data_IF_811373211220
#
_entry.id   IF_811373211220
#
_cell.length_a   1.000
_cell.length_b   1.000
_cell.length_c   1.000
_cell.angle_alpha   90.00
_cell.angle_beta   90.00
_cell.angle_gamma   90.00
#
_symmetry.space_group_name_H-M   'P 1'
#
loop_
_entity.id
_entity.type
_entity.pdbx_description
1 polymer ?
#
# COMPACT_ATOMS: atom_id res chain seq x y z
N UNK A 1 2.53 -14.49 23.15
CA UNK A 1 3.99 -14.12 22.54
C UNK A 1 3.73 -13.76 21.31
N UNK A 2 2.82 -14.92 20.63
CA UNK A 2 2.88 -14.94 19.16
C UNK A 2 2.25 -14.05 18.48
N UNK A 3 0.87 -13.47 18.70
CA UNK A 3 0.32 -12.20 18.73
C UNK A 3 1.29 -11.19 17.77
N UNK A 4 1.43 -10.41 18.81
CA UNK A 4 2.27 -8.91 18.38
C UNK A 4 3.52 -9.21 17.48
N UNK A 5 3.87 -10.46 17.35
CA UNK A 5 4.73 -10.61 15.80
C UNK A 5 4.41 -10.56 14.69
N UNK A 6 2.82 -11.77 14.84
CA UNK A 6 2.20 -11.63 13.57
C UNK A 6 1.83 -10.46 12.60
N UNK A 7 1.28 -9.37 13.89
CA UNK A 7 0.91 -8.24 13.86
C UNK A 7 1.57 -7.24 13.16
N UNK A 8 2.99 -7.34 14.15
CA UNK A 8 4.35 -6.47 13.00
C UNK A 8 4.28 -6.88 11.82
N UNK A 9 4.55 -8.13 11.94
CA UNK A 9 4.53 -8.52 10.29
C UNK A 9 3.57 -7.87 8.88
N UNK A 10 2.21 -8.51 9.55
CA UNK A 10 1.38 -8.04 8.76
C UNK A 10 0.85 -6.51 8.55
N UNK A 11 1.62 -5.40 9.47
CA UNK A 11 1.70 -4.48 8.99
C UNK A 11 2.95 -3.59 8.12
N UNK A 12 4.16 -4.64 8.56
CA UNK A 12 4.99 -4.85 7.75
C UNK A 12 4.82 -4.78 6.07
N UNK A 13 3.92 -5.89 5.72
CA UNK A 13 3.51 -6.31 5.11
C UNK A 13 2.22 -5.54 4.00
N UNK A 14 1.75 -4.55 4.69
CA UNK A 14 0.97 -3.47 4.08
C UNK A 14 1.85 -2.15 3.82
N UNK A 15 2.38 -1.72 4.68
CA UNK A 15 3.28 -0.69 4.14
C UNK A 15 4.08 -1.15 3.14
N UNK A 16 4.57 -2.00 2.72
CA UNK A 16 5.63 -2.41 2.13
C UNK A 16 4.78 -2.64 0.68
N UNK A 17 3.63 -2.81 0.08
CA UNK A 17 2.93 -2.86 -0.54
C UNK A 17 2.36 -1.44 -0.98
N UNK A 18 1.66 -0.59 -0.03
CA UNK A 18 1.72 0.89 -0.29
C UNK A 18 3.02 1.72 -1.25
N UNK A 19 4.40 1.16 -0.74
CA UNK A 19 5.15 1.51 -0.88
C UNK A 19 5.50 0.94 -2.63
N UNK A 20 5.21 -0.30 -2.93
CA UNK A 20 5.89 -0.77 -4.04
C UNK A 20 4.50 -0.09 -4.96
N UNK A 21 3.52 0.08 -4.81
CA UNK A 21 2.49 1.05 -5.27
C UNK A 21 3.23 2.04 -5.88
N UNK A 22 3.14 2.94 -4.72
CA UNK A 22 3.54 4.45 -5.19
C UNK A 22 4.85 4.54 -5.93
N UNK A 23 6.02 3.21 -5.54
CA UNK A 23 7.19 3.45 -6.98
C UNK A 23 6.40 3.11 -7.99
N UNK A 24 5.68 2.14 -8.51
CA UNK A 24 5.26 1.54 -9.58
C UNK A 24 4.27 2.95 -10.43
N UNK A 25 3.53 3.51 -9.32
CA UNK A 25 3.23 5.43 -10.03
C UNK A 25 4.15 6.01 -10.58
N UNK A 26 5.10 6.34 -9.88
CA UNK A 26 6.24 7.27 -9.86
C UNK A 26 6.95 6.61 -11.23
N UNK A 27 7.30 5.57 -11.29
CA UNK A 27 8.05 4.90 -12.65
C UNK A 27 6.68 4.99 -13.83
N UNK A 28 5.85 5.11 -13.67
CA UNK A 28 4.77 5.35 -14.84
C UNK A 28 4.56 6.84 -15.32
N UNK A 29 4.80 7.43 -14.50
CA UNK A 29 4.69 9.15 -14.38
C UNK A 29 6.18 9.28 -15.16
N UNK A 30 7.27 9.17 -14.85
CA UNK A 30 8.86 9.38 -15.55
C UNK A 30 8.20 8.61 -16.66
N UNK A 31 7.63 7.65 -17.02
CA UNK A 31 7.68 6.93 -18.63
C UNK A 31 6.77 7.62 -19.48
N UNK A 32 5.69 8.10 -18.75
CA UNK A 32 4.98 8.70 -19.59
C UNK A 32 5.19 10.43 -19.74
N UNK A 33 6.23 11.07 -19.07
CA UNK A 33 6.90 12.24 -18.98
C UNK A 33 8.04 11.92 -19.79
N UNK A 34 8.34 11.14 -20.20
CA UNK A 34 9.54 10.99 -21.33
C UNK A 34 8.87 10.88 -22.85
N UNK A 35 8.03 10.12 -22.79
CA UNK A 35 6.96 9.94 -23.92
C UNK A 35 7.21 8.83 -24.49
N UNK A 36 7.86 8.16 -23.37
CA UNK A 36 8.27 6.55 -23.50
C UNK A 36 7.19 5.31 -23.91
N UNK A 37 7.34 4.94 -25.44
CA UNK A 37 5.82 3.92 -25.44
C UNK A 37 4.63 4.68 -25.93
N UNK A 38 3.73 3.84 -25.02
CA UNK A 38 2.46 4.15 -24.62
C UNK A 38 2.14 5.21 -23.52
N UNK A 39 2.06 6.65 -23.78
CA UNK A 39 1.80 7.18 -22.84
C UNK A 39 0.68 7.48 -22.22
N UNK A 40 -0.26 6.89 -22.63
CA UNK A 40 -1.92 7.14 -22.38
C UNK A 40 -2.36 5.77 -21.25
N UNK A 41 -1.35 4.66 -21.63
CA UNK A 41 -1.75 3.78 -20.86
C UNK A 41 -1.06 4.21 -19.41
N UNK A 42 0.46 4.92 -19.54
CA UNK A 42 1.33 5.06 -18.34
C UNK A 42 0.60 6.22 -17.51
N UNK A 43 -0.16 6.66 -18.11
CA UNK A 43 -0.94 7.84 -17.30
C UNK A 43 -1.95 6.75 -16.83
N UNK A 44 -2.41 5.97 -17.21
CA UNK A 44 -3.65 5.03 -16.29
C UNK A 44 -3.00 4.67 -15.41
N UNK A 45 -1.81 3.72 -15.85
CA UNK A 45 -1.14 2.96 -14.50
C UNK A 45 -1.43 3.68 -13.72
N UNK A 46 -0.34 5.15 -14.06
CA UNK A 46 -0.23 5.67 -12.85
C UNK A 46 -1.02 6.05 -12.15
N UNK A 47 -2.48 6.37 -12.41
CA UNK A 47 -3.61 6.37 -11.65
C UNK A 47 -3.82 5.06 -10.43
N UNK A 48 -4.03 4.45 -11.44
CA UNK A 48 -4.20 2.93 -11.18
C UNK A 48 -3.33 2.99 -9.89
N UNK A 49 -2.26 2.42 -9.88
CA UNK A 49 -1.22 2.29 -8.61
C UNK A 49 -1.37 3.28 -7.75
N UNK A 50 -1.81 4.62 -8.17
CA UNK A 50 -1.75 5.71 -6.64
C UNK A 50 -3.30 5.15 -6.09
N UNK A 51 -4.60 4.36 -6.68
CA UNK A 51 -5.48 4.40 -6.15
C UNK A 51 -5.31 3.00 -5.66
N UNK A 52 -4.71 1.85 -5.63
CA UNK A 52 -3.90 0.60 -5.25
C UNK A 52 -3.55 1.03 -3.90
N UNK A 53 -2.30 1.78 -3.82
CA UNK A 53 -1.70 2.80 -2.69
C UNK A 53 -2.77 3.30 -1.66
N UNK A 54 -4.00 4.01 -2.05
CA UNK A 54 -4.90 4.49 -1.10
C UNK A 54 -5.64 3.22 -0.60
N UNK A 55 -5.98 2.29 -1.47
CA UNK A 55 -6.79 0.93 -1.45
C UNK A 55 -6.26 0.03 0.03
N UNK A 56 -5.12 0.19 -0.06
CA UNK A 56 -3.76 -0.84 0.70
C UNK A 56 -3.87 -0.51 1.99
N UNK A 57 -3.74 1.23 1.86
CA UNK A 57 -3.66 2.03 3.48
C UNK A 57 -4.87 1.59 3.73
N UNK A 58 -6.23 2.30 3.35
CA UNK A 58 -7.43 2.03 4.16
C UNK A 58 -7.49 0.39 4.83
N UNK A 59 -6.98 -0.22 3.96
CA UNK A 59 -7.20 -1.78 4.19
C UNK A 59 -6.31 -2.27 5.53
N UNK A 60 -4.82 -1.38 5.63
CA UNK A 60 -4.18 -1.65 6.33
C UNK A 60 -4.85 -0.89 8.09
N UNK A 61 -5.36 0.15 7.91
CA UNK A 61 -6.16 0.94 8.51
C UNK A 61 -7.12 0.32 9.48
N UNK A 62 -7.92 -0.63 8.79
CA UNK A 62 -9.27 -1.30 9.06
C UNK A 62 -8.37 -2.49 9.77
N UNK A 63 -7.67 -3.18 9.26
CA UNK A 63 -7.10 -4.22 9.93
C UNK A 63 -6.38 -3.98 11.44
N UNK A 64 -5.81 -2.90 11.56
CA UNK A 64 -5.50 -2.60 12.76
C UNK A 64 -6.50 -2.02 13.84
N UNK A 65 -7.62 -1.63 13.31
CA UNK A 65 -8.68 -1.29 14.29
C UNK A 65 -9.66 -2.65 14.97
N UNK A 66 -9.65 -3.22 13.85
CA UNK A 66 -10.12 -5.07 13.79
C UNK A 66 -9.67 -5.47 14.79
N UNK A 67 -8.18 -5.60 15.62
CA UNK A 67 -7.14 -6.19 16.33
C UNK A 67 -8.09 -6.35 17.88
N UNK A 68 -8.50 -7.31 18.58
CA UNK A 68 -8.85 -7.48 19.48
C UNK A 68 -7.78 -7.19 20.68
N UNK A 69 -8.43 -5.75 20.92
CA UNK A 69 -7.39 -5.59 22.33
C UNK A 69 -7.24 -6.46 23.66
N UNK A 70 -6.10 -7.00 24.03
CA UNK A 70 -5.80 -7.53 25.11
C UNK A 70 -6.69 -7.32 26.00
N UNK A 71 -7.21 -8.01 26.97
CA UNK A 71 -8.16 -7.61 28.45
C UNK A 71 -6.99 -6.21 29.16
N UNK A 72 -7.21 -5.23 29.62
CA UNK A 72 -6.66 -4.48 30.63
C UNK A 72 -6.34 -5.03 32.14
N UNK A 73 -5.21 -4.78 32.88
CA UNK A 73 -4.94 -5.42 33.85
C UNK A 73 -5.96 -5.19 34.66
N UNK A 74 -6.52 -6.03 35.47
CA UNK A 74 -7.69 -5.94 36.58
C UNK A 74 -6.88 -5.56 37.91
#
# INVERSE_FOLDING_TARGET
MGGAMAEALARHGHHALVEAHERAADNHRRLSQAGAGDVDEHQRLEQWHRWCAVVEDQLAAEADVNLPRPPGPS
#
